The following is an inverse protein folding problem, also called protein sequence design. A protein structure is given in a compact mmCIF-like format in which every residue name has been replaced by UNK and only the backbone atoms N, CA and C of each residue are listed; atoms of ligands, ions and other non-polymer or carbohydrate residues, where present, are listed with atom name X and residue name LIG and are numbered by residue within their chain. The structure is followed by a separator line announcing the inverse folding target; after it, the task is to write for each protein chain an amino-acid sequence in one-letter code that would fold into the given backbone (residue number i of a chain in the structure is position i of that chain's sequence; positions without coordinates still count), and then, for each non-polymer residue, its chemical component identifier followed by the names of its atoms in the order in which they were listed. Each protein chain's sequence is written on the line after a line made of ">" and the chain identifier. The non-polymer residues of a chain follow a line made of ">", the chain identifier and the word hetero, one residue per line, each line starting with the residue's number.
data_IF_408927617565
#
_entry.id   IF_408927617565
#
_cell.length_a   1.000
_cell.length_b   1.000
_cell.length_c   1.000
_cell.angle_alpha   90.00
_cell.angle_beta   90.00
_cell.angle_gamma   90.00
#
_symmetry.space_group_name_H-M   'P 1'
#
loop_
_entity.id
_entity.type
_entity.pdbx_description
1 polymer ?
#
# COMPACT_ATOMS: atom_id res chain seq x y z
N UNK A 1 75.69 14.10 16.33
CA UNK A 1 74.72 14.90 15.66
C UNK A 1 73.50 14.82 14.94
N UNK A 2 72.26 14.46 15.44
CA UNK A 2 70.95 14.36 15.02
C UNK A 2 70.74 12.81 13.98
N UNK A 3 70.17 11.96 15.15
CA UNK A 3 69.94 11.07 14.14
C UNK A 3 68.08 11.54 14.13
N UNK A 4 67.73 11.28 12.91
CA UNK A 4 66.45 11.25 12.35
C UNK A 4 66.12 9.96 11.42
N UNK A 5 65.08 9.03 12.47
CA UNK A 5 64.61 8.23 11.97
C UNK A 5 63.74 8.13 10.55
N UNK A 6 64.27 7.12 10.12
CA UNK A 6 63.32 6.60 8.41
C UNK A 6 61.87 6.23 8.88
N UNK A 7 61.03 6.51 10.08
CA UNK A 7 59.91 5.88 10.41
C UNK A 7 58.61 7.02 10.17
N UNK A 8 57.67 6.99 9.10
CA UNK A 8 56.89 7.53 9.08
C UNK A 8 56.70 8.34 7.39
N UNK A 9 55.49 8.16 7.12
CA UNK A 9 54.80 7.97 5.72
C UNK A 9 54.82 7.37 4.77
N UNK A 10 54.16 6.60 4.22
CA UNK A 10 53.00 6.98 3.86
C UNK A 10 52.07 5.59 4.23
N UNK A 11 50.96 5.79 4.69
CA UNK A 11 49.95 5.15 5.10
C UNK A 11 48.17 5.90 4.33
N UNK A 12 48.48 5.71 3.47
CA UNK A 12 47.29 6.39 2.47
C UNK A 12 46.35 5.29 2.26
N UNK A 13 45.32 5.99 2.93
CA UNK A 13 44.07 5.33 2.96
C UNK A 13 43.15 5.56 1.70
N UNK A 14 43.41 4.06 1.26
CA UNK A 14 42.31 3.68 -0.19
C UNK A 14 40.69 3.84 0.30
N UNK A 15 40.40 4.57 1.45
CA UNK A 15 38.68 4.60 2.04
C UNK A 15 37.89 4.48 0.37
N UNK A 16 37.59 2.98 -0.06
CA UNK A 16 36.63 3.35 -1.38
C UNK A 16 35.50 3.47 -0.61
N UNK A 17 34.77 4.34 -0.97
CA UNK A 17 33.37 5.29 -0.69
C UNK A 17 32.54 4.24 -1.85
N UNK A 18 32.34 3.10 -1.36
CA UNK A 18 31.07 2.34 -1.58
C UNK A 18 29.81 3.53 -1.68
N UNK A 19 29.25 4.10 -2.77
CA UNK A 19 28.20 4.73 -2.83
C UNK A 19 26.76 3.75 -2.54
N UNK A 20 26.70 3.50 -1.61
CA UNK A 20 25.49 2.58 -1.74
C UNK A 20 24.16 3.67 -1.92
N UNK A 21 23.82 3.03 -3.24
CA UNK A 21 22.58 3.37 -3.34
C UNK A 21 21.50 2.98 -2.67
N UNK A 22 20.94 3.71 -1.59
CA UNK A 22 19.99 3.26 -1.06
C UNK A 22 18.46 3.48 -1.97
N UNK A 23 17.90 2.58 -2.38
CA UNK A 23 16.69 2.92 -2.93
C UNK A 23 15.99 3.70 -1.68
N UNK A 24 15.56 4.91 -3.11
CA UNK A 24 14.66 6.09 -2.29
C UNK A 24 13.50 5.21 -2.58
N UNK A 25 12.66 6.33 -1.08
CA UNK A 25 11.04 5.92 -1.36
C UNK A 25 10.58 5.71 -2.65
N UNK A 26 10.00 4.83 -2.75
CA UNK A 26 9.24 4.72 -4.04
C UNK A 26 8.36 5.70 -4.04
N UNK A 27 8.45 7.03 -4.56
CA UNK A 27 7.26 8.25 -4.63
C UNK A 27 6.38 7.74 -5.61
N UNK A 28 5.09 7.57 -4.97
CA UNK A 28 3.68 7.20 -5.58
C UNK A 28 3.83 8.41 -6.82
N UNK A 29 2.72 8.25 -8.10
CA UNK A 29 2.68 9.18 -8.73
C UNK A 29 1.68 9.81 -8.25
N UNK A 30 1.63 10.83 -8.11
CA UNK A 30 0.97 12.13 -8.50
C UNK A 30 0.97 13.17 -8.94
N UNK A 31 -0.16 13.68 -9.84
CA UNK A 31 0.39 14.98 -10.58
C UNK A 31 -1.15 15.23 -10.84
N UNK A 32 -0.83 16.92 -11.42
CA UNK A 32 -1.71 17.75 -11.76
C UNK A 32 -1.85 18.18 -12.70
N UNK A 33 -2.81 18.05 -13.69
CA UNK A 33 -3.28 19.24 -15.19
C UNK A 33 -4.21 19.98 -14.81
N UNK A 34 -3.87 21.22 -15.28
CA UNK A 34 -4.98 22.12 -15.65
C UNK A 34 -5.59 22.03 -17.27
N UNK A 35 -6.81 22.44 -17.20
CA UNK A 35 -7.60 21.92 -18.71
C UNK A 35 -8.53 23.02 -18.25
N UNK A 36 -9.17 24.13 -19.75
CA UNK A 36 -10.32 25.20 -19.16
C UNK A 36 -10.42 25.14 -17.89
N UNK A 37 -9.75 26.06 -16.80
CA UNK A 37 -9.66 26.44 -15.45
C UNK A 37 -10.08 25.39 -14.88
N UNK A 38 -9.99 24.23 -14.86
CA UNK A 38 -10.58 23.09 -14.26
C UNK A 38 -9.04 21.95 -13.85
N UNK A 39 -8.75 21.88 -12.66
CA UNK A 39 -7.47 20.88 -12.13
C UNK A 39 -7.60 19.72 -12.16
N UNK A 40 -7.00 19.06 -13.35
CA UNK A 40 -7.43 17.12 -12.59
C UNK A 40 -5.99 17.22 -12.38
N UNK A 41 -6.19 15.60 -11.47
CA UNK A 41 -5.65 15.39 -10.72
C UNK A 41 -5.76 13.79 -10.00
N UNK A 42 -4.55 13.56 -10.28
CA UNK A 42 -4.34 11.85 -9.82
C UNK A 42 -2.97 11.81 -8.94
N UNK A 43 -3.69 10.55 -7.35
CA UNK A 43 -2.29 9.83 -7.15
C UNK A 43 -3.19 7.93 -7.34
N UNK A 44 -1.34 7.57 -7.64
CA UNK A 44 -1.12 6.01 -7.93
C UNK A 44 -0.26 5.17 -6.77
N UNK A 45 -0.46 4.36 -6.53
CA UNK A 45 0.57 3.46 -6.41
C UNK A 45 1.65 3.33 -7.08
N UNK A 46 3.14 3.01 -7.12
CA UNK A 46 4.06 2.23 -8.03
C UNK A 46 4.38 0.61 -7.82
N UNK A 47 5.05 0.49 -8.46
CA UNK A 47 5.84 -0.55 -8.70
C UNK A 47 4.80 -1.74 -9.20
N UNK A 48 4.47 -3.04 -8.61
CA UNK A 48 3.59 -4.47 -9.10
C UNK A 48 2.95 -4.49 -8.50
N UNK A 49 2.06 -3.22 -7.74
CA UNK A 49 0.81 -3.58 -7.57
C UNK A 49 0.42 -2.25 -8.98
N UNK A 50 0.49 -1.67 -10.15
CA UNK A 50 0.08 -1.11 -10.88
C UNK A 50 0.15 -2.08 -11.82
N UNK A 51 1.02 -2.90 -12.40
CA UNK A 51 1.25 -4.09 -13.77
C UNK A 51 1.02 -5.02 -13.48
N UNK A 52 0.34 -5.65 -12.02
CA UNK A 52 0.81 -7.37 -11.48
C UNK A 52 -0.44 -7.82 -10.10
N UNK A 53 -1.22 -6.50 -9.70
CA UNK A 53 -1.74 -6.91 -8.47
C UNK A 53 -3.36 -6.73 -9.17
N UNK A 54 -3.48 -8.35 -9.04
CA UNK A 54 -4.83 -9.09 -10.32
C UNK A 54 -4.83 -10.42 -9.19
N UNK A 55 -4.67 -10.55 -8.17
CA UNK A 55 -4.67 -11.86 -6.92
C UNK A 55 -6.16 -12.16 -6.93
N UNK A 56 -6.95 -12.94 -7.54
CA UNK A 56 -8.06 -13.76 -7.43
C UNK A 56 -8.31 -14.50 -6.12
N UNK A 57 -9.43 -14.03 -5.47
CA UNK A 57 -9.52 -14.80 -4.08
C UNK A 57 -9.70 -16.26 -4.31
N UNK A 58 -8.63 -16.80 -3.54
CA UNK A 58 -8.95 -18.75 -3.92
C UNK A 58 -10.63 -19.12 -3.11
N UNK A 59 -10.97 -18.43 -2.38
CA UNK A 59 -12.16 -18.93 -2.00
C UNK A 59 -13.37 -17.87 -1.70
N UNK A 60 -14.55 -18.34 -1.27
CA UNK A 60 -15.61 -17.25 -1.64
C UNK A 60 -15.84 -16.03 -0.38
N UNK A 61 -15.10 -16.63 0.90
CA UNK A 61 -15.13 -15.61 1.95
C UNK A 61 -13.68 -14.67 2.17
N UNK A 62 -12.73 -15.26 0.99
CA UNK A 62 -10.78 -14.45 1.39
C UNK A 62 -10.81 -13.33 0.72
N UNK A 63 -12.14 -12.50 0.61
CA UNK A 63 -11.61 -11.43 -0.11
C UNK A 63 -10.64 -10.38 0.52
N UNK A 64 -10.89 -10.32 1.81
CA UNK A 64 -9.72 -9.84 3.12
C UNK A 64 -8.78 -10.31 2.89
N UNK A 65 -8.15 -11.67 2.60
CA UNK A 65 -7.15 -12.10 2.54
C UNK A 65 -6.05 -12.44 1.51
N UNK A 66 -7.17 -11.94 0.43
CA UNK A 66 -6.48 -11.87 -0.88
C UNK A 66 -6.21 -10.21 -0.95
N UNK A 67 -7.04 -9.20 -0.22
CA UNK A 67 -6.81 -7.54 0.02
C UNK A 67 -5.26 -7.31 0.48
N UNK A 68 -4.83 -8.14 1.84
CA UNK A 68 -3.58 -8.69 2.60
C UNK A 68 -2.55 -8.61 1.64
N UNK A 69 -2.83 -10.09 1.15
CA UNK A 69 -1.89 -10.71 0.21
C UNK A 69 -1.70 -9.51 -1.04
N UNK A 70 -1.83 -9.17 -1.62
CA UNK A 70 -1.94 -8.02 -2.45
C UNK A 70 -1.22 -7.36 -2.12
N UNK A 71 -1.40 -6.05 -0.85
CA UNK A 71 -0.84 -5.32 -0.42
C UNK A 71 0.60 -5.69 0.51
N UNK A 72 0.79 -7.12 0.78
CA UNK A 72 2.23 -7.68 1.19
C UNK A 72 3.04 -7.71 -0.08
N UNK A 73 2.21 -8.09 -1.13
CA UNK A 73 3.62 -8.35 -2.23
C UNK A 73 3.88 -7.16 -2.68
N UNK A 74 3.01 -5.76 -2.64
CA UNK A 74 3.28 -4.83 -2.77
C UNK A 74 4.56 -4.14 -2.36
N UNK A 75 4.57 -4.42 -1.11
CA UNK A 75 5.76 -4.55 -0.34
C UNK A 75 6.88 -5.73 -0.60
N UNK A 76 6.73 -6.61 -1.18
CA UNK A 76 7.63 -7.36 -1.60
C UNK A 76 7.56 -8.70 -0.47
N UNK A 77 7.05 -8.23 0.20
CA UNK A 77 6.61 -9.63 1.38
C UNK A 77 5.72 -10.50 0.40
N UNK A 78 5.99 -12.05 -0.13
CA UNK A 78 4.76 -12.67 -0.60
C UNK A 78 4.21 -13.23 0.69
N UNK A 79 2.95 -13.26 0.88
CA UNK A 79 2.17 -14.51 1.98
C UNK A 79 1.11 -14.78 1.20
N UNK A 80 0.92 -16.21 0.86
CA UNK A 80 -0.40 -16.85 0.41
C UNK A 80 -1.71 -16.26 1.27
N UNK A 81 -2.75 -16.65 0.23
CA UNK A 81 -3.58 -16.52 1.10
C UNK A 81 -4.15 -17.43 1.95
N UNK A 82 -3.90 -18.66 1.71
CA UNK A 82 -3.92 -20.31 2.69
C UNK A 82 -2.92 -19.69 3.91
N UNK A 83 -2.27 -19.18 3.76
CA UNK A 83 -1.17 -18.77 5.01
C UNK A 83 -1.88 -17.64 5.63
N UNK A 84 -1.87 -16.93 4.94
CA UNK A 84 -3.10 -15.51 5.99
C UNK A 84 -4.57 -15.87 6.67
N UNK A 85 -5.18 -16.90 6.18
CA UNK A 85 -6.17 -17.25 7.05
C UNK A 85 -6.11 -18.65 7.91
N UNK A 86 -4.84 -19.46 7.51
CA UNK A 86 -4.45 -20.13 8.61
C UNK A 86 -3.67 -19.65 9.85
N UNK A 87 -3.17 -18.07 9.44
CA UNK A 87 -2.54 -17.57 10.49
C UNK A 87 -3.63 -17.14 11.46
N UNK A 88 -4.89 -16.78 10.92
CA UNK A 88 -5.72 -15.60 11.49
C UNK A 88 -6.60 -16.64 12.54
N UNK A 89 -7.09 -18.43 11.29
CA UNK A 89 -8.25 -18.82 11.89
C UNK A 89 -7.49 -20.30 13.06
N UNK A 90 -5.81 -20.22 12.67
CA UNK A 90 -5.16 -21.53 13.51
C UNK A 90 -5.29 -22.54 12.58
N UNK A 91 -6.25 -22.49 11.00
CA UNK A 91 -6.56 -23.65 10.32
C UNK A 91 -6.84 -22.81 9.02
N UNK A 92 -6.78 -23.68 7.50
CA UNK A 92 -7.48 -22.71 5.83
C UNK A 92 -8.77 -23.66 6.19
N UNK A 93 -9.72 -22.45 6.53
CA UNK A 93 -11.01 -22.45 6.44
C UNK A 93 -11.84 -21.26 5.66
N UNK A 94 -12.98 -21.32 4.97
CA UNK A 94 -13.25 -20.54 4.00
C UNK A 94 -14.54 -19.95 5.31
N UNK A 95 -13.59 -18.73 5.92
CA UNK A 95 -14.64 -18.17 6.78
C UNK A 95 -14.67 -16.21 6.33
N UNK A 96 -15.42 -15.85 6.67
CA UNK A 96 -15.55 -14.28 6.67
C UNK A 96 -14.42 -13.27 7.94
N UNK A 97 -14.18 -12.03 7.75
CA UNK A 97 -13.41 -11.17 8.49
C UNK A 97 -14.00 -10.05 8.30
N UNK A 98 -14.67 -9.90 9.64
CA UNK A 98 -15.18 -8.83 10.16
C UNK A 98 -14.02 -7.40 10.11
N UNK A 99 -14.79 -5.75 10.06
CA UNK A 99 -13.87 -4.79 10.46
C UNK A 99 -12.46 -4.73 10.87
N UNK A 100 -12.80 -5.14 12.45
CA UNK A 100 -11.99 -5.01 13.69
C UNK A 100 -11.29 -6.34 13.48
N UNK A 101 -11.29 -7.40 13.16
CA UNK A 101 -10.74 -8.58 13.05
C UNK A 101 -9.60 -8.01 11.74
N UNK A 102 -10.08 -7.34 10.32
CA UNK A 102 -9.05 -7.32 9.60
C UNK A 102 -8.17 -6.25 10.14
N UNK A 103 -8.27 -5.28 10.75
CA UNK A 103 -7.45 -4.23 11.18
C UNK A 103 -6.53 -4.76 12.88
N UNK A 104 -7.03 -6.11 13.47
CA UNK A 104 -5.79 -6.77 14.38
C UNK A 104 -5.14 -7.50 13.51
N UNK A 105 -5.52 -7.99 12.04
CA UNK A 105 -4.89 -8.73 11.56
C UNK A 105 -3.48 -7.87 11.15
N UNK A 106 -3.88 -6.99 10.05
CA UNK A 106 -2.88 -6.31 10.10
C UNK A 106 -1.95 -5.90 10.51
N UNK A 107 -2.18 -5.43 12.31
CA UNK A 107 -1.03 -4.82 13.34
C UNK A 107 -0.67 -5.55 13.88
N UNK A 108 0.02 -6.91 13.18
CA UNK A 108 1.49 -7.83 13.57
C UNK A 108 1.71 -7.54 12.86
N UNK A 109 3.24 -8.64 13.28
CA UNK A 109 4.31 -9.32 12.74
C UNK A 109 3.56 -10.76 12.41
N UNK A 110 4.13 -10.60 10.96
CA UNK A 110 3.95 -11.45 9.48
C UNK A 110 5.19 -11.97 9.51
N UNK A 111 5.22 -13.03 8.99
CA UNK A 111 6.27 -14.19 8.22
C UNK A 111 5.99 -14.37 6.93
N UNK A 112 6.56 -13.85 6.00
CA UNK A 112 6.48 -14.44 4.26
C UNK A 112 6.46 -15.89 3.89
N UNK A 113 6.74 -16.13 2.45
CA UNK A 113 6.57 -17.38 2.00
C UNK A 113 8.14 -17.80 2.27
N UNK A 114 9.09 -16.94 2.60
CA UNK A 114 10.39 -16.44 2.14
C UNK A 114 11.19 -17.12 3.92
N UNK A 115 10.47 -16.81 4.61
CA UNK A 115 10.57 -16.89 5.83
C UNK A 115 11.02 -15.81 6.89
N UNK A 116 10.92 -14.17 5.66
CA UNK A 116 11.23 -13.08 6.83
C UNK A 116 10.15 -12.32 7.24
N UNK A 117 10.67 -11.87 8.37
CA UNK A 117 9.82 -11.34 9.09
C UNK A 117 9.91 -9.67 8.98
N UNK A 118 8.39 -9.40 9.01
CA UNK A 118 8.03 -7.75 8.57
C UNK A 118 7.12 -7.80 9.87
N UNK A 119 6.69 -6.46 10.01
CA UNK A 119 5.56 -5.83 10.81
C UNK A 119 4.35 -4.93 9.83
N UNK A 120 3.01 -5.20 9.74
CA UNK A 120 2.33 -4.52 9.16
C UNK A 120 1.90 -3.29 9.86
N UNK A 121 1.56 -2.12 9.52
CA UNK A 121 0.53 -1.34 10.30
C UNK A 121 -0.76 -0.65 9.82
N UNK A 122 -1.35 -0.69 10.44
CA UNK A 122 -2.83 0.20 9.90
C UNK A 122 -3.46 0.88 10.26
N UNK A 123 -3.94 2.29 9.78
CA UNK A 123 -4.77 3.28 9.87
C UNK A 123 -5.90 3.51 10.06
N UNK A 124 -6.56 3.56 9.96
CA UNK A 124 -8.02 3.85 10.25
C UNK A 124 -7.88 5.16 9.33
N UNK A 125 -8.72 5.74 8.47
CA UNK A 125 -8.57 6.72 7.75
C UNK A 125 -10.21 7.40 8.17
N UNK A 126 -10.34 8.31 8.52
CA UNK A 126 -11.91 9.65 8.72
C UNK A 126 -12.67 8.93 7.41
N UNK A 127 -14.09 8.41 8.06
CA UNK A 127 -14.93 8.71 6.36
C UNK A 127 -15.77 9.99 6.51
N UNK A 128 -15.18 11.48 7.12
CA UNK A 128 -15.76 12.24 6.84
C UNK A 128 -15.61 12.80 5.19
N UNK A 129 -16.39 12.50 4.54
CA UNK A 129 -17.05 12.74 3.30
C UNK A 129 -15.92 13.96 2.47
N UNK A 130 -15.82 14.56 3.01
CA UNK A 130 -14.58 15.99 2.78
C UNK A 130 -13.38 15.59 3.10
N UNK A 131 -12.87 14.68 4.21
CA UNK A 131 -11.40 14.24 4.41
C UNK A 131 -11.27 13.40 3.52
N UNK A 132 -11.60 12.71 3.91
CA UNK A 132 -11.79 10.94 2.90
C UNK A 132 -10.77 11.03 1.65
N UNK A 133 -10.97 12.06 0.61
CA UNK A 133 -10.41 12.36 -0.26
C UNK A 133 -9.06 12.51 -0.28
N UNK A 134 -8.74 13.90 0.54
CA UNK A 134 -7.73 14.00 0.69
C UNK A 134 -6.41 13.53 1.52
N UNK A 135 -6.83 12.81 2.61
CA UNK A 135 -6.38 11.41 3.33
C UNK A 135 -5.92 10.28 2.37
N UNK A 136 -7.01 9.95 1.46
CA UNK A 136 -6.75 8.63 0.31
C UNK A 136 -5.71 8.91 -0.60
N UNK A 137 -6.03 10.28 -1.10
CA UNK A 137 -4.85 11.01 -2.02
C UNK A 137 -3.38 10.95 -2.08
N UNK A 138 -3.37 11.02 -0.36
CA UNK A 138 -2.36 11.31 0.74
C UNK A 138 -1.26 10.30 1.00
N UNK A 139 -2.42 9.42 1.33
CA UNK A 139 -1.68 7.23 1.76
C UNK A 139 -1.27 7.35 -0.10
N UNK A 140 -1.88 7.34 -0.91
CA UNK A 140 -1.58 7.05 -2.38
C UNK A 140 -0.11 7.67 -2.66
N UNK A 141 0.06 8.76 -2.25
CA UNK A 141 0.94 9.62 -2.79
C UNK A 141 2.52 9.13 -2.28
N UNK A 142 2.41 8.59 -0.77
CA UNK A 142 3.09 8.08 -0.37
C UNK A 142 3.48 6.38 -0.11
N UNK A 143 2.78 5.74 -1.62
CA UNK A 143 2.75 4.86 -1.97
C UNK A 143 2.25 3.56 -1.15
N UNK A 144 1.81 4.07 0.00
CA UNK A 144 0.64 3.49 0.78
C UNK A 144 -0.59 2.95 0.61
N UNK A 145 -0.58 1.42 0.24
CA UNK A 145 -1.88 1.11 -0.29
C UNK A 145 -2.78 1.07 0.99
N UNK A 146 -4.52 1.16 0.61
CA UNK A 146 -5.11 1.46 1.15
C UNK A 146 -6.51 0.10 1.22
N UNK A 147 -6.36 -0.44 2.32
CA UNK A 147 -7.73 -1.18 2.31
C UNK A 147 -8.98 -0.47 2.30
N UNK A 148 -10.10 -0.91 1.55
CA UNK A 148 -11.36 -0.38 1.42
C UNK A 148 -12.62 -1.62 1.85
N UNK A 149 -12.81 -1.54 2.75
CA UNK A 149 -13.92 -2.31 3.22
C UNK A 149 -15.53 -1.90 2.99
N UNK A 150 -16.33 -2.92 1.96
CA UNK A 150 -17.56 -2.22 1.86
C UNK A 150 -18.30 -3.57 2.13
N UNK A 151 -19.61 -3.50 1.69
CA UNK A 151 -20.53 -4.84 2.31
C UNK A 151 -20.25 -6.03 1.77
N UNK A 152 -19.66 -7.01 2.76
CA UNK A 152 -19.45 -8.08 2.19
C UNK A 152 -18.17 -8.49 1.66
N UNK A 153 -17.05 -7.52 1.34
CA UNK A 153 -16.04 -7.41 0.48
C UNK A 153 -15.38 -6.36 0.94
N UNK A 154 -14.04 -7.08 0.47
CA UNK A 154 -12.54 -6.41 0.65
C UNK A 154 -11.93 -5.77 -0.52
N UNK A 155 -11.29 -4.89 -1.00
CA UNK A 155 -10.87 -4.57 -2.14
C UNK A 155 -9.31 -3.15 -1.80
N UNK A 156 -8.72 -3.04 -2.67
CA UNK A 156 -7.78 -2.32 -2.26
C UNK A 156 -7.29 -1.28 -3.05
N UNK A 157 -7.57 -0.02 -3.01
CA UNK A 157 -7.55 0.92 -3.39
C UNK A 157 -5.83 1.27 -4.26
N UNK A 158 -5.65 1.48 -5.38
CA UNK A 158 -4.80 1.61 -6.25
C UNK A 158 -4.37 2.90 -6.62
N UNK A 159 -5.36 3.42 -6.92
CA UNK A 159 -5.53 4.94 -8.00
C UNK A 159 -6.60 5.75 -7.27
N UNK A 160 -6.61 7.13 -7.49
CA UNK A 160 -7.78 8.44 -7.36
C UNK A 160 -7.44 9.32 -8.16
N UNK A 161 -8.38 9.37 -8.61
CA UNK A 161 -8.39 10.79 -9.76
C UNK A 161 -9.57 11.52 -9.31
N UNK A 162 -9.42 13.04 -9.26
CA UNK A 162 -10.27 14.27 -8.92
C UNK A 162 -10.08 15.24 -9.70
N UNK A 163 -10.79 16.04 -9.79
CA UNK A 163 -10.90 17.38 -10.70
C UNK A 163 -10.84 18.55 -9.11
N UNK A 164 -10.48 19.43 -9.25
CA UNK A 164 -10.72 20.69 -8.48
C UNK A 164 -11.32 22.08 -9.76
N UNK A 165 -12.45 21.76 -8.77
CA UNK A 165 -13.20 23.57 -10.17
C UNK A 165 -12.78 24.91 -10.16
N UNK A 166 -12.96 25.91 -10.47
CA UNK A 166 -12.08 26.80 -10.88
C UNK A 166 -12.66 27.80 -9.11
N UNK A 167 -13.82 27.51 -8.53
CA UNK A 167 -14.01 27.28 -7.49
C UNK A 167 -13.38 26.82 -6.37
N UNK A 168 -12.04 26.28 -6.54
CA UNK A 168 -11.25 25.48 -5.25
C UNK A 168 -12.45 24.33 -4.73
N UNK A 169 -13.33 23.80 -5.53
CA UNK A 169 -14.16 22.70 -5.33
C UNK A 169 -13.70 21.49 -5.60
N UNK A 170 -13.26 20.71 -4.57
CA UNK A 170 -12.80 18.98 -5.03
C UNK A 170 -13.50 17.94 -5.68
N UNK A 171 -13.52 17.53 -7.13
CA UNK A 171 -14.67 16.00 -7.03
C UNK A 171 -13.82 14.99 -7.43
N UNK A 172 -14.45 14.10 -6.48
CA UNK A 172 -13.65 12.22 -7.14
C UNK A 172 -14.59 11.92 -8.25
N UNK A 173 -13.29 11.83 -9.01
CA UNK A 173 -13.99 11.29 -10.67
C UNK A 173 -13.57 9.55 -10.14
N UNK A 174 -12.79 9.22 -9.76
CA UNK A 174 -12.41 7.58 -10.11
C UNK A 174 -11.53 7.56 -8.41
N UNK A 175 -12.36 6.09 -8.50
CA UNK A 175 -11.51 5.30 -7.02
C UNK A 175 -11.10 4.11 -7.76
N UNK A 176 -9.65 3.81 -8.20
CA UNK A 176 -9.59 2.15 -8.78
C UNK A 176 -9.31 1.52 -8.13
N UNK A 177 -10.03 0.53 -7.31
CA UNK A 177 -9.61 -1.04 -6.90
C UNK A 177 -9.37 -2.09 -7.98
N UNK A 178 -8.00 -2.53 -6.84
CA UNK A 178 -8.11 -3.73 -7.40
C UNK A 178 -9.00 -5.02 -6.62
N UNK A 179 -9.99 -5.60 -7.38
CA UNK A 179 -10.76 -6.58 -6.67
C UNK A 179 -10.38 -7.81 -6.65
N UNK A 180 -9.92 -8.62 -5.10
CA UNK A 180 -10.18 -10.16 -5.27
C UNK A 180 -11.10 -10.87 -5.83
N UNK A 181 -11.79 -10.54 -5.99
CA UNK A 181 -13.09 -11.64 -6.63
C UNK A 181 -13.36 -10.99 -7.86
N UNK A 182 -12.98 -10.22 -8.66
CA UNK A 182 -12.73 -10.01 -10.04
C UNK A 182 -11.27 -10.38 -10.88
N UNK A 183 -10.54 -10.40 -10.27
CA UNK A 183 -9.19 -11.04 -10.32
C UNK A 183 -8.56 -9.31 -11.26
N UNK A 184 -9.19 -8.58 -11.16
CA UNK A 184 -8.85 -7.02 -12.25
C UNK A 184 -8.74 -6.07 -11.48
N UNK A 185 -8.60 -4.89 -11.82
CA UNK A 185 -8.56 -3.55 -11.55
C UNK A 185 -10.23 -2.88 -12.01
N UNK A 186 -10.41 -2.25 -11.44
CA UNK A 186 -11.88 -1.44 -11.87
C UNK A 186 -12.43 -0.15 -10.78
N UNK A 187 -13.09 0.32 -11.60
CA UNK A 187 -13.24 1.93 -10.63
C UNK A 187 -14.76 1.38 -9.73
N UNK A 188 -14.80 2.01 -8.39
CA UNK A 188 -15.65 1.67 -7.41
C UNK A 188 -16.48 2.37 -8.28
N UNK A 189 -17.96 2.11 -7.55
CA UNK A 189 -19.58 2.01 -8.22
C UNK A 189 -19.84 3.17 -7.40
N UNK A 190 -21.13 3.81 -7.66
CA UNK A 190 -21.50 5.26 -6.82
C UNK A 190 -22.03 4.43 -5.30
N UNK A 191 -22.69 3.23 -5.43
CA UNK A 191 -22.85 2.26 -4.44
C UNK A 191 -22.29 1.98 -3.28
N UNK A 192 -20.91 1.81 -4.04
CA UNK A 192 -19.78 0.97 -2.96
C UNK A 192 -19.64 2.16 -2.46
N UNK A 193 -19.21 3.19 -2.99
CA UNK A 193 -18.43 4.38 -2.43
C UNK A 193 -19.35 5.02 -1.36
N UNK A 194 -20.69 4.56 -1.36
CA UNK A 194 -21.73 5.31 -0.26
C UNK A 194 -21.72 4.61 0.50
N UNK A 195 -21.66 3.00 0.27
CA UNK A 195 -21.58 1.79 1.68
C UNK A 195 -20.23 1.30 2.08
N UNK A 196 -19.49 2.03 1.63
CA UNK A 196 -17.94 1.77 2.55
C UNK A 196 -18.04 2.23 3.89
N UNK A 197 -17.74 0.89 4.63
CA UNK A 197 -17.61 0.96 6.30
C UNK A 197 -16.53 1.11 6.51
N UNK A 198 -15.13 0.96 5.88
CA UNK A 198 -13.92 1.19 6.43
C UNK A 198 -12.78 1.52 5.29
N UNK A 199 -11.72 2.60 5.58
CA UNK A 199 -10.93 2.55 4.54
C UNK A 199 -9.46 2.75 5.68
N UNK A 200 -8.92 1.87 5.20
CA UNK A 200 -7.53 1.90 6.40
C UNK A 200 -6.15 1.86 5.36
N UNK A 201 -5.45 2.75 5.61
CA UNK A 201 -3.63 3.05 5.04
C UNK A 201 -2.94 1.74 5.67
N UNK A 202 -1.98 0.82 5.46
CA UNK A 202 -1.24 -0.19 5.28
C UNK A 202 0.20 0.05 4.90
N UNK A 203 0.27 0.10 5.95
CA UNK A 203 2.24 0.15 5.80
C UNK A 203 3.19 -1.02 6.30
N UNK A 204 4.29 -1.05 5.69
CA UNK A 204 5.14 -2.76 5.82
C UNK A 204 6.88 -1.75 6.81
N UNK A 205 6.89 -1.99 7.40
CA UNK A 205 8.18 -2.54 8.28
C UNK A 205 9.06 -3.88 8.10
N UNK A 206 10.57 -3.70 8.00
CA UNK A 206 11.57 -4.66 7.59
C UNK A 206 11.13 -5.12 9.17
N UNK A 207 11.46 -6.24 9.80
CA UNK A 207 11.76 -6.37 11.39
C UNK A 207 12.91 -7.26 11.28
#
# INVERSE_FOLDING_TARGET
>A
MTDIDRRHLILALAASAALAAAPGPAAAAQACRTESGVRHCFSRLQGKIQTQATQTQNRSQWCWAAALSIIFDHYGYSVSQERIVGDVWGQVTDMPRHVDGIMRDINRVWIDDKGRHFRAIGARLTLDSEELPVQAARALARNQPLIVGLPYHAVVLTEMRWRVSELGKSFVDDLIVSDPREGRKRNLTVEERLYTRFVASVDVAAR
#
